data_IF_831609027416
#
_entry.id   IF_831609027416
#
_cell.length_a   1.000
_cell.length_b   1.000
_cell.length_c   1.000
_cell.angle_alpha   90.00
_cell.angle_beta   90.00
_cell.angle_gamma   90.00
#
_symmetry.space_group_name_H-M   'P 1'
#
loop_
_entity.id
_entity.type
_entity.pdbx_description
1 polymer ?
#
# COMPACT_ATOMS: atom_id res chain seq x y z
N UNK A 1 -4.06 3.78 -26.62
CA UNK A 1 -4.07 5.26 -28.11
C UNK A 1 -3.97 6.31 -26.91
N UNK A 2 -2.56 6.72 -26.80
CA UNK A 2 -1.17 6.33 -26.66
C UNK A 2 -0.52 7.43 -25.96
N UNK A 3 0.68 6.64 -25.01
CA UNK A 3 1.82 7.25 -24.34
C UNK A 3 1.64 8.72 -23.60
N UNK A 4 0.94 8.65 -22.53
CA UNK A 4 1.35 9.75 -21.36
C UNK A 4 2.85 9.63 -20.60
N UNK A 5 3.63 8.97 -21.31
CA UNK A 5 4.91 9.04 -20.69
C UNK A 5 5.46 9.54 -22.24
N UNK A 6 6.14 11.16 -22.42
CA UNK A 6 7.04 10.81 -23.78
C UNK A 6 8.29 10.97 -23.09
N UNK A 7 9.16 10.04 -23.27
CA UNK A 7 10.81 9.68 -23.09
C UNK A 7 10.69 10.64 -24.30
N UNK A 8 11.32 11.80 -23.83
CA UNK A 8 12.62 12.59 -24.85
C UNK A 8 13.80 12.43 -24.64
N UNK A 9 14.59 11.35 -24.75
CA UNK A 9 16.37 11.41 -24.72
C UNK A 9 16.75 12.73 -25.56
N UNK A 10 16.37 14.08 -24.86
CA UNK A 10 17.56 14.81 -25.39
C UNK A 10 18.69 14.24 -24.15
N UNK A 11 19.70 13.89 -25.58
CA UNK A 11 21.23 14.08 -23.87
C UNK A 11 21.30 16.16 -24.08
N UNK A 12 21.42 16.83 -23.05
CA UNK A 12 21.23 17.83 -22.73
C UNK A 12 22.78 18.02 -23.28
N UNK A 13 23.03 18.77 -24.49
CA UNK A 13 24.52 19.31 -24.66
C UNK A 13 24.92 20.18 -24.01
N UNK A 14 25.88 20.49 -23.44
CA UNK A 14 26.39 21.19 -22.29
C UNK A 14 26.23 20.82 -20.72
N UNK A 15 26.33 20.58 -20.56
CA UNK A 15 27.00 20.25 -18.57
C UNK A 15 28.25 20.98 -18.88
N UNK A 16 28.76 22.22 -18.44
CA UNK A 16 29.89 22.38 -17.97
C UNK A 16 30.75 21.50 -17.14
N UNK A 17 31.61 20.79 -17.75
CA UNK A 17 32.10 20.11 -16.42
C UNK A 17 32.83 21.46 -15.37
N UNK A 18 32.34 21.06 -14.07
CA UNK A 18 33.32 21.48 -12.83
C UNK A 18 34.06 20.31 -12.69
N UNK A 19 35.12 20.24 -12.88
CA UNK A 19 36.34 19.84 -12.56
C UNK A 19 36.22 19.51 -11.04
N UNK A 20 36.39 18.19 -10.79
CA UNK A 20 36.84 17.97 -9.27
C UNK A 20 35.87 17.06 -8.19
N UNK A 21 35.36 16.17 -9.01
CA UNK A 21 34.19 15.24 -8.36
C UNK A 21 33.99 14.16 -8.37
N UNK A 22 34.48 12.90 -8.27
CA UNK A 22 34.70 11.65 -8.54
C UNK A 22 34.73 11.14 -10.01
N UNK A 23 35.84 10.88 -10.87
CA UNK A 23 36.06 9.41 -11.90
C UNK A 23 36.02 8.53 -11.36
N UNK A 24 34.62 7.53 -11.17
CA UNK A 24 34.20 6.28 -11.14
C UNK A 24 33.02 5.97 -12.32
N UNK A 25 33.04 5.62 -13.45
CA UNK A 25 32.37 4.73 -14.13
C UNK A 25 31.25 4.59 -13.27
N UNK A 26 29.51 4.85 -13.34
CA UNK A 26 28.58 3.68 -14.00
C UNK A 26 27.76 3.70 -14.70
N UNK A 27 27.52 2.89 -15.38
CA UNK A 27 26.76 3.65 -16.73
C UNK A 27 25.19 2.69 -16.17
N UNK A 28 24.98 2.69 -14.88
CA UNK A 28 23.99 1.92 -14.37
C UNK A 28 22.91 2.73 -13.87
N UNK A 29 21.45 2.61 -14.62
CA UNK A 29 20.29 3.19 -13.83
C UNK A 29 20.25 3.35 -12.83
N UNK A 30 19.48 4.32 -12.02
CA UNK A 30 19.29 4.32 -10.48
C UNK A 30 17.95 3.38 -10.37
N UNK A 31 18.15 2.85 -9.01
CA UNK A 31 17.55 2.21 -8.65
C UNK A 31 16.56 2.64 -7.45
N UNK A 32 15.52 2.03 -7.29
CA UNK A 32 14.73 2.18 -6.11
C UNK A 32 15.73 2.11 -4.48
N UNK A 33 15.63 3.08 -3.96
CA UNK A 33 16.46 3.33 -2.81
C UNK A 33 17.56 3.88 -2.93
N UNK A 34 18.40 4.36 -4.15
CA UNK A 34 19.56 4.91 -4.15
C UNK A 34 19.02 6.51 -3.50
N UNK A 35 20.10 7.25 -3.08
CA UNK A 35 20.24 8.19 -2.70
C UNK A 35 20.77 8.95 -3.99
N UNK A 36 20.22 10.05 -4.26
CA UNK A 36 20.30 10.67 -5.58
C UNK A 36 20.04 12.58 -5.40
N UNK A 37 21.26 13.32 -5.63
CA UNK A 37 20.76 14.41 -5.62
C UNK A 37 20.43 15.34 -7.05
N UNK A 38 19.27 15.60 -6.61
CA UNK A 38 18.42 16.32 -8.46
C UNK A 38 18.29 17.82 -8.20
N UNK A 39 18.58 18.58 -9.10
CA UNK A 39 18.13 19.58 -9.61
C UNK A 39 16.63 19.94 -10.09
N UNK A 40 15.64 19.98 -9.62
CA UNK A 40 14.03 20.54 -10.05
C UNK A 40 14.22 21.84 -10.27
N UNK A 41 13.48 22.05 -12.06
CA UNK A 41 12.55 22.86 -12.33
C UNK A 41 11.64 22.63 -12.21
N UNK A 42 10.84 23.59 -11.31
CA UNK A 42 9.31 22.90 -11.61
C UNK A 42 8.44 24.85 -12.42
N UNK A 43 7.97 24.46 -13.06
CA UNK A 43 6.79 25.35 -14.17
C UNK A 43 5.47 25.46 -13.37
N UNK A 44 4.74 26.08 -13.41
CA UNK A 44 3.14 26.31 -12.90
C UNK A 44 2.97 27.16 -13.98
N UNK A 45 1.61 26.37 -14.92
CA UNK A 45 1.66 26.74 -15.76
C UNK A 45 -0.31 27.63 -15.05
N UNK A 46 -0.09 28.45 -14.37
CA UNK A 46 -1.45 29.27 -14.36
C UNK A 46 -2.45 30.17 -15.44
N UNK A 47 -1.30 30.43 -16.56
CA UNK A 47 -2.05 30.61 -17.83
C UNK A 47 -0.55 30.27 -18.46
N UNK A 48 -0.53 29.91 -20.30
CA UNK A 48 0.32 29.72 -21.52
C UNK A 48 1.38 30.37 -21.01
N UNK A 49 1.28 31.88 -20.86
CA UNK A 49 2.22 33.08 -20.84
C UNK A 49 2.98 33.36 -19.90
N UNK A 50 2.83 32.64 -18.55
CA UNK A 50 3.94 33.42 -17.50
C UNK A 50 4.35 31.98 -16.40
N UNK A 51 5.25 30.76 -16.56
CA UNK A 51 5.78 30.24 -16.20
C UNK A 51 6.86 30.65 -15.19
N UNK A 52 6.49 30.34 -13.81
CA UNK A 52 7.52 30.36 -12.87
C UNK A 52 8.49 29.14 -12.71
N UNK A 53 9.75 29.85 -12.66
CA UNK A 53 10.78 28.79 -12.99
C UNK A 53 11.49 28.42 -11.12
N UNK A 54 10.77 27.74 -10.65
CA UNK A 54 11.46 27.43 -9.38
C UNK A 54 12.48 26.55 -9.66
N UNK A 55 13.43 26.76 -9.16
CA UNK A 55 15.17 25.69 -9.01
C UNK A 55 14.96 25.37 -7.87
N UNK A 56 14.88 24.06 -7.40
CA UNK A 56 15.46 23.45 -6.24
C UNK A 56 16.50 22.83 -6.33
N UNK A 57 17.54 22.59 -5.67
CA UNK A 57 18.49 21.43 -5.63
C UNK A 57 17.79 20.54 -4.08
N UNK A 58 18.02 19.32 -4.22
CA UNK A 58 17.56 18.41 -3.49
C UNK A 58 17.97 17.08 -2.99
N UNK A 59 18.92 16.43 -2.16
CA UNK A 59 19.10 15.18 -2.15
C UNK A 59 17.72 14.08 -1.88
N UNK A 60 17.56 13.38 -2.73
CA UNK A 60 16.14 12.61 -2.64
C UNK A 60 16.50 11.17 -2.42
N UNK A 61 15.86 10.76 -1.67
CA UNK A 61 16.20 8.95 -1.66
C UNK A 61 14.54 8.52 -2.93
N UNK A 62 15.32 7.44 -3.53
CA UNK A 62 14.06 7.32 -4.79
C UNK A 62 13.20 6.21 -3.93
N UNK A 63 11.60 6.91 -3.78
CA UNK A 63 10.77 5.85 -3.29
C UNK A 63 10.57 6.13 -1.52
N UNK A 64 11.60 7.44 -0.97
CA UNK A 64 11.26 7.75 0.29
C UNK A 64 10.12 9.07 0.70
N UNK A 65 10.03 9.10 -0.14
CA UNK A 65 9.13 10.88 0.36
C UNK A 65 7.65 10.68 0.83
N UNK A 66 7.08 10.89 1.54
CA UNK A 66 6.29 11.26 2.54
C UNK A 66 4.92 12.05 1.60
N UNK A 67 4.16 11.32 0.33
CA UNK A 67 2.76 11.39 -0.03
C UNK A 67 2.72 11.92 -0.75
N UNK A 68 3.02 12.96 -1.50
CA UNK A 68 2.60 13.90 -2.56
C UNK A 68 2.48 12.84 -4.32
N UNK A 69 1.46 13.02 -4.93
CA UNK A 69 1.26 11.75 -5.90
C UNK A 69 2.34 12.23 -6.96
N UNK A 70 2.33 13.99 -6.92
CA UNK A 70 3.43 14.57 -7.66
C UNK A 70 4.85 13.91 -7.24
N UNK A 71 5.48 13.47 -6.19
CA UNK A 71 6.48 12.90 -5.83
C UNK A 71 6.76 11.80 -6.18
N UNK A 72 5.60 10.59 -6.23
CA UNK A 72 5.68 9.23 -6.79
C UNK A 72 5.83 9.60 -8.46
N UNK A 73 4.98 10.61 -9.21
CA UNK A 73 5.56 10.51 -10.67
C UNK A 73 6.50 11.02 -10.89
N UNK A 74 7.37 11.78 -9.82
CA UNK A 74 8.89 12.46 -10.25
C UNK A 74 9.74 11.45 -9.64
N UNK A 75 9.19 10.59 -8.85
CA UNK A 75 10.22 9.12 -8.66
C UNK A 75 10.10 7.64 -9.87
N UNK A 76 9.03 8.09 -10.61
CA UNK A 76 9.03 7.19 -11.58
C UNK A 76 9.69 7.72 -12.66
N UNK A 77 10.01 8.64 -12.94
CA UNK A 77 11.00 9.38 -14.07
C UNK A 77 12.24 9.81 -13.53
N UNK A 78 12.77 10.01 -12.47
CA UNK A 78 14.05 9.81 -12.14
C UNK A 78 14.61 7.74 -11.78
N UNK A 79 13.45 7.08 -11.81
CA UNK A 79 14.15 5.37 -12.02
C UNK A 79 13.92 5.20 -12.92
N UNK A 80 15.19 4.52 -13.05
CA UNK A 80 15.89 4.05 -13.94
C UNK A 80 16.74 5.16 -15.30
N UNK A 81 16.65 5.87 -14.91
CA UNK A 81 17.56 7.17 -15.31
C UNK A 81 19.07 7.72 -14.60
N UNK A 82 19.68 8.33 -15.21
CA UNK A 82 21.21 7.92 -14.95
C UNK A 82 21.70 9.57 -15.07
N UNK A 83 22.90 9.31 -13.79
CA UNK A 83 23.59 10.62 -13.62
C UNK A 83 23.57 11.50 -14.65
N UNK A 84 23.52 13.00 -14.90
CA UNK A 84 23.52 14.16 -16.32
C UNK A 84 22.33 13.59 -16.70
N UNK A 85 21.61 13.01 -16.60
CA UNK A 85 20.09 13.11 -17.86
C UNK A 85 19.34 14.21 -16.89
N UNK A 86 18.75 14.79 -17.56
CA UNK A 86 17.59 15.31 -17.37
C UNK A 86 16.14 14.44 -17.76
N UNK A 87 15.29 14.18 -16.74
CA UNK A 87 13.82 14.07 -17.28
C UNK A 87 12.66 14.90 -16.95
N UNK A 88 12.03 14.94 -17.92
CA UNK A 88 10.89 15.83 -18.07
C UNK A 88 9.53 15.30 -17.74
N UNK A 89 8.61 15.70 -17.33
CA UNK A 89 7.35 15.13 -16.74
C UNK A 89 6.62 16.37 -16.59
N UNK A 90 5.23 16.21 -17.53
CA UNK A 90 3.77 16.93 -17.55
C UNK A 90 3.17 16.05 -16.92
N UNK A 91 2.23 16.63 -15.83
CA UNK A 91 1.16 15.77 -15.04
C UNK A 91 -0.42 17.03 -14.90
N UNK A 92 -0.88 16.59 -15.27
CA UNK A 92 -2.36 16.75 -15.15
C UNK A 92 -2.68 17.29 -13.64
N UNK A 93 -3.46 18.52 -13.50
CA UNK A 93 -3.95 18.84 -12.29
C UNK A 93 -4.64 17.69 -11.28
N UNK A 94 -5.13 16.70 -11.78
CA UNK A 94 -5.24 15.18 -10.86
C UNK A 94 -4.85 14.46 -9.87
N UNK A 95 -2.44 14.98 -10.99
CA UNK A 95 -1.88 14.33 -9.94
C UNK A 95 -1.18 14.95 -9.19
N UNK A 96 -1.15 15.97 -9.14
CA UNK A 96 -0.72 17.55 -8.32
C UNK A 96 -1.77 18.04 -7.38
N UNK A 97 -1.34 17.62 -5.83
CA UNK A 97 -2.79 17.93 -4.81
C UNK A 97 -3.01 19.21 -5.28
N UNK A 98 -3.93 19.07 -5.43
CA UNK A 98 -5.05 20.16 -5.32
C UNK A 98 -4.89 20.40 -4.02
N UNK A 99 -4.55 20.97 -3.28
CA UNK A 99 -4.59 21.39 -1.88
C UNK A 99 -6.15 22.89 -1.85
N UNK A 100 -7.20 22.08 -0.91
CA UNK A 100 -7.96 23.35 -0.83
C UNK A 100 -7.74 24.31 -0.84
N UNK A 101 -7.72 25.41 -1.75
CA UNK A 101 -7.67 27.05 -1.69
C UNK A 101 -6.40 27.83 -2.44
N UNK A 102 -5.85 26.58 -3.35
CA UNK A 102 -4.82 26.96 -4.61
C UNK A 102 -5.45 27.36 -5.84
N UNK A 103 -5.20 28.25 -6.51
CA UNK A 103 -5.49 28.14 -8.03
C UNK A 103 -5.30 26.84 -8.78
N UNK A 104 -6.96 26.86 -9.66
CA UNK A 104 -6.70 25.66 -9.86
C UNK A 104 -5.71 25.60 -11.39
N UNK A 105 -4.61 24.98 -11.30
CA UNK A 105 -3.44 24.90 -12.36
C UNK A 105 -3.98 24.08 -13.26
N UNK A 106 -4.13 24.00 -14.31
CA UNK A 106 -4.14 23.53 -15.74
C UNK A 106 -2.91 22.55 -15.52
N UNK A 107 -1.39 22.65 -16.01
CA UNK A 107 -0.68 21.60 -15.77
C UNK A 107 0.70 22.33 -15.59
N UNK A 108 1.39 21.37 -14.63
CA UNK A 108 2.60 21.20 -14.30
C UNK A 108 3.86 20.85 -15.11
N UNK A 109 4.65 21.34 -15.57
CA UNK A 109 5.85 20.85 -16.07
C UNK A 109 7.30 20.49 -14.63
N UNK A 110 7.69 19.63 -14.90
CA UNK A 110 9.14 19.55 -14.01
C UNK A 110 10.34 18.83 -14.96
N UNK A 111 11.54 19.49 -14.80
CA UNK A 111 12.53 19.42 -15.50
C UNK A 111 13.68 18.63 -14.03
N UNK A 112 13.68 17.74 -14.21
CA UNK A 112 14.50 16.88 -13.07
C UNK A 112 15.66 16.99 -13.92
N UNK A 113 17.10 17.10 -13.14
CA UNK A 113 18.29 16.72 -13.41
C UNK A 113 18.60 15.90 -12.38
N UNK A 114 19.18 14.66 -12.79
CA UNK A 114 20.01 13.64 -11.84
C UNK A 114 21.52 14.87 -11.46
N UNK A 115 21.85 15.34 -10.95
CA UNK A 115 23.38 15.95 -10.58
C UNK A 115 24.39 14.67 -10.32
N UNK A 116 24.07 13.68 -9.29
CA UNK A 116 24.93 13.10 -8.95
C UNK A 116 24.21 11.71 -7.97
N UNK A 117 24.92 10.40 -7.73
CA UNK A 117 24.30 9.66 -7.38
C UNK A 117 25.33 9.51 -5.97
N UNK A 118 24.33 9.99 -4.88
CA UNK A 118 25.06 10.28 -3.41
C UNK A 118 25.63 8.69 -3.31
N UNK A 119 24.88 7.65 -3.09
CA UNK A 119 24.66 6.09 -2.49
C UNK A 119 24.07 5.73 -3.35
N UNK A 120 24.18 4.11 -3.45
CA UNK A 120 23.24 2.92 -3.72
C UNK A 120 22.70 2.07 -3.15
N UNK A 121 21.18 1.71 -2.84
CA UNK A 121 20.46 0.74 -2.21
C UNK A 121 21.11 -0.13 -2.09
N UNK A 122 21.63 -0.83 -0.90
CA UNK A 122 22.14 -1.50 -0.32
C UNK A 122 20.23 -2.87 -0.71
N UNK A 123 21.06 -4.17 -0.91
CA UNK A 123 20.34 -5.24 -1.85
C UNK A 123 18.88 -5.44 -0.79
N UNK A 124 17.93 -5.65 -1.15
CA UNK A 124 17.23 -6.22 -0.27
C UNK A 124 17.51 -7.02 0.39
N UNK A 125 17.54 -8.36 0.72
CA UNK A 125 18.48 -9.14 1.36
C UNK A 125 19.38 -8.77 2.44
N UNK A 126 20.04 -7.73 2.11
CA UNK A 126 21.34 -7.37 2.86
C UNK A 126 21.14 -6.61 4.41
N UNK A 127 19.19 -5.81 4.36
CA UNK A 127 18.63 -4.82 4.93
C UNK A 127 18.76 -5.25 6.24
N UNK A 128 19.87 -5.09 7.57
CA UNK A 128 19.40 -5.30 8.67
C UNK A 128 17.68 -5.04 9.28
N UNK A 129 17.00 -5.68 10.55
CA UNK A 129 15.90 -5.61 10.81
C UNK A 129 15.16 -4.72 11.25
N UNK A 130 15.93 -4.09 11.78
CA UNK A 130 15.46 -2.27 12.52
C UNK A 130 15.66 -1.46 11.26
N UNK A 131 16.11 -1.70 9.85
CA UNK A 131 15.96 -0.79 8.73
C UNK A 131 15.13 -1.33 7.79
N UNK A 132 14.83 -2.51 8.13
CA UNK A 132 13.47 -3.09 7.73
C UNK A 132 11.95 -2.95 8.15
N UNK A 133 12.55 -2.56 9.37
CA UNK A 133 11.28 -2.10 10.24
C UNK A 133 10.91 -0.50 9.87
N UNK A 134 11.96 0.62 9.55
CA UNK A 134 11.69 1.88 9.39
C UNK A 134 11.34 1.68 8.37
N UNK A 135 11.29 0.93 7.10
CA UNK A 135 10.92 0.78 5.81
C UNK A 135 9.69 0.47 6.11
N UNK A 136 9.11 -0.36 6.34
CA UNK A 136 7.85 -1.01 6.55
C UNK A 136 7.03 0.22 7.17
N UNK A 137 6.76 0.50 8.31
CA UNK A 137 6.40 1.60 9.10
C UNK A 137 6.08 2.87 7.85
N UNK A 138 7.49 3.45 6.95
CA UNK A 138 7.20 4.47 6.36
C UNK A 138 5.70 3.99 5.43
N UNK A 139 5.97 2.99 4.66
CA UNK A 139 5.12 2.54 3.21
C UNK A 139 4.20 2.19 4.36
N UNK A 140 3.81 1.62 5.45
CA UNK A 140 2.44 1.88 6.25
C UNK A 140 1.93 2.69 6.41
N UNK A 141 2.63 3.60 6.70
CA UNK A 141 2.04 5.25 6.88
C UNK A 141 1.59 6.26 5.94
N UNK A 142 2.46 5.44 4.54
CA UNK A 142 1.58 6.30 3.14
C UNK A 142 0.84 5.72 2.78
N UNK A 143 0.32 3.88 2.62
CA UNK A 143 -0.46 3.17 2.80
C UNK A 143 -1.73 3.95 3.45
N UNK A 144 -1.67 4.25 4.51
CA UNK A 144 -2.94 4.79 5.18
C UNK A 144 -3.29 5.84 5.00
N UNK A 145 -2.31 7.19 4.53
CA UNK A 145 -2.58 8.55 3.97
C UNK A 145 -3.39 8.22 2.96
N UNK A 146 -2.66 7.31 1.91
CA UNK A 146 -3.31 7.09 0.09
C UNK A 146 -4.40 6.15 0.65
N UNK A 147 -5.06 5.71 1.27
CA UNK A 147 -6.20 5.10 1.87
C UNK A 147 -7.60 6.29 2.43
N UNK A 148 -6.84 7.04 3.36
CA UNK A 148 -8.04 7.92 3.55
C UNK A 148 -8.06 9.28 2.54
N UNK A 149 -7.33 9.29 2.06
CA UNK A 149 -7.28 10.04 0.71
C UNK A 149 -8.41 9.63 -0.81
N UNK A 150 -8.40 8.18 -0.48
CA UNK A 150 -9.44 7.71 -1.80
C UNK A 150 -8.44 6.86 -2.77
N UNK A 151 -7.17 6.94 -2.55
CA UNK A 151 -6.25 6.36 -3.69
C UNK A 151 -5.97 5.27 -3.25
N UNK A 152 -7.05 4.58 -3.69
CA UNK A 152 -6.57 2.60 -3.25
C UNK A 152 -6.12 2.12 -4.01
N UNK A 153 -5.59 2.65 -5.26
CA UNK A 153 -4.06 1.51 -6.08
C UNK A 153 -3.09 1.90 -5.31
N UNK A 154 -2.79 3.30 -4.91
CA UNK A 154 -1.56 3.74 -4.25
C UNK A 154 -1.02 3.25 -3.05
N UNK A 155 -2.51 3.01 -2.18
CA UNK A 155 -2.42 2.55 -1.23
C UNK A 155 -1.92 1.09 -1.00
N UNK A 156 -2.52 0.33 -1.76
CA UNK A 156 -2.54 -1.16 -2.17
C UNK A 156 -0.67 -1.42 -2.60
N UNK A 157 -0.66 -0.56 -3.18
CA UNK A 157 1.21 -0.84 -3.60
C UNK A 157 2.19 -0.08 -2.50
N UNK A 158 1.71 0.38 -1.33
CA UNK A 158 2.74 0.73 -0.17
C UNK A 158 2.43 -0.25 0.91
N UNK A 159 1.08 -0.52 1.08
CA UNK A 159 0.85 -1.91 1.83
C UNK A 159 1.87 -3.26 1.41
N UNK A 160 1.78 -3.68 -0.08
CA UNK A 160 2.57 -4.55 -0.30
C UNK A 160 3.73 -4.51 -0.06
N UNK A 161 4.56 -3.28 -0.53
CA UNK A 161 5.79 -2.89 -0.55
C UNK A 161 6.09 -2.84 1.14
N UNK A 162 5.14 -2.70 2.23
CA UNK A 162 5.43 -2.83 3.70
C UNK A 162 5.36 -4.18 3.89
N UNK A 163 4.77 -5.32 3.38
CA UNK A 163 4.62 -6.39 4.33
C UNK A 163 5.66 -7.10 3.19
N UNK A 164 6.44 -6.76 1.98
CA UNK A 164 7.90 -7.21 1.56
C UNK A 164 9.26 -6.99 2.32
N UNK A 165 8.75 -5.59 3.16
CA UNK A 165 9.91 -5.32 3.92
C UNK A 165 9.62 -6.34 5.36
N UNK A 166 8.78 -6.44 5.94
CA UNK A 166 8.15 -7.73 6.93
C UNK A 166 8.70 -9.42 6.66
N UNK A 167 8.23 -9.61 5.59
CA UNK A 167 8.67 -11.03 4.81
C UNK A 167 9.77 -10.88 4.35
N UNK A 168 10.55 -10.23 4.14
CA UNK A 168 12.05 -11.21 3.34
C UNK A 168 13.08 -12.25 4.18
N UNK A 169 13.47 -13.13 3.68
CA UNK A 169 14.19 -14.44 4.07
C UNK A 169 15.19 -14.11 4.75
N UNK A 170 15.49 -14.31 6.12
CA UNK A 170 16.32 -13.20 7.51
C UNK A 170 15.32 -13.16 8.34
N UNK A 171 14.67 -13.08 8.82
CA UNK A 171 13.49 -12.59 9.33
C UNK A 171 12.66 -13.71 9.79
N UNK A 172 12.57 -15.17 9.37
CA UNK A 172 11.59 -16.15 9.57
C UNK A 172 12.67 -16.91 9.59
N UNK A 173 13.87 -17.05 10.35
CA UNK A 173 14.76 -18.34 10.44
C UNK A 173 13.67 -19.15 11.41
N UNK A 174 12.84 -20.38 10.62
CA UNK A 174 12.27 -21.78 11.18
C UNK A 174 13.24 -22.49 12.08
N UNK A 175 13.94 -22.18 13.04
CA UNK A 175 14.63 -22.53 14.06
C UNK A 175 14.16 -22.28 15.66
N UNK A 176 13.89 -23.67 16.26
CA UNK A 176 13.06 -23.37 17.58
C UNK A 176 14.36 -22.37 18.44
N UNK A 177 13.32 -21.63 19.11
CA UNK A 177 14.04 -20.44 19.59
C UNK A 177 15.64 -20.80 20.37
N UNK A 178 16.66 -20.56 20.19
CA UNK A 178 17.73 -20.65 21.36
C UNK A 178 18.66 -20.04 21.56
N UNK A 179 18.26 -18.83 20.99
CA UNK A 179 18.90 -17.45 22.25
C UNK A 179 17.93 -17.02 22.43
N UNK A 180 17.94 -15.48 23.78
CA UNK A 180 16.49 -14.90 23.93
C UNK A 180 17.06 -13.40 23.67
N UNK A 181 18.30 -13.28 22.72
CA UNK A 181 18.37 -11.38 22.71
C UNK A 181 18.11 -11.35 21.15
N UNK A 182 17.81 -11.94 19.96
CA UNK A 182 17.01 -11.41 18.73
C UNK A 182 15.95 -11.15 18.30
N UNK A 183 15.00 -11.39 19.49
CA UNK A 183 13.79 -11.41 19.67
C UNK A 183 12.99 -10.34 19.59
N UNK A 184 13.59 -8.96 19.60
CA UNK A 184 12.87 -7.88 19.28
C UNK A 184 12.75 -7.17 18.15
N UNK A 185 13.26 -7.13 17.05
CA UNK A 185 13.41 -6.84 15.94
C UNK A 185 12.15 -7.64 14.63
N UNK A 186 12.27 -9.09 14.75
CA UNK A 186 11.38 -10.21 14.66
C UNK A 186 10.24 -10.18 14.71
N UNK A 187 9.81 -10.12 16.19
CA UNK A 187 8.89 -9.76 16.86
C UNK A 187 8.16 -8.45 16.16
N UNK A 188 8.98 -7.66 16.31
CA UNK A 188 8.29 -6.13 15.57
C UNK A 188 8.29 -6.16 14.73
N UNK A 189 8.60 -6.61 13.33
CA UNK A 189 8.50 -7.21 11.84
C UNK A 189 6.91 -7.99 12.17
N UNK A 190 6.75 -9.07 12.43
CA UNK A 190 6.01 -10.10 12.53
C UNK A 190 4.41 -9.41 13.07
N UNK A 191 4.76 -8.62 14.21
CA UNK A 191 3.42 -7.76 14.35
C UNK A 191 2.80 -6.75 13.79
N UNK A 192 4.12 -6.10 13.31
CA UNK A 192 4.12 -4.95 11.82
C UNK A 192 3.54 -5.82 10.41
N UNK A 193 3.38 -6.95 10.28
CA UNK A 193 2.92 -7.40 9.00
C UNK A 193 1.08 -7.69 9.12
N UNK A 194 1.18 -7.93 10.85
CA UNK A 194 -0.18 -8.10 10.67
C UNK A 194 -1.71 -6.87 10.88
N UNK A 195 -0.94 -6.34 11.38
CA UNK A 195 -1.41 -4.74 11.04
C UNK A 195 -1.47 -4.08 9.51
N UNK A 196 -0.39 -4.46 8.73
CA UNK A 196 -0.97 -4.20 7.16
C UNK A 196 -1.53 -5.19 6.70
N UNK A 197 -1.19 -6.35 7.47
CA UNK A 197 -2.71 -7.08 6.50
C UNK A 197 -3.62 -6.80 6.90
N UNK A 198 -4.26 -6.15 8.40
CA UNK A 198 -5.70 -5.79 8.78
C UNK A 198 -5.90 -4.62 7.86
N UNK A 199 -4.92 -3.78 7.78
CA UNK A 199 -5.36 -2.56 6.49
C UNK A 199 -5.63 -2.84 5.37
N UNK A 200 -4.71 -3.90 4.95
CA UNK A 200 -5.26 -4.21 3.35
C UNK A 200 -6.69 -4.89 3.36
N UNK A 201 -6.56 -5.31 4.39
CA UNK A 201 -8.67 -5.96 4.19
C UNK A 201 -9.22 -5.10 4.42
N UNK A 202 -8.87 -4.15 5.43
CA UNK A 202 -9.85 -3.26 5.64
C UNK A 202 -9.89 -2.42 3.76
N UNK A 203 -9.15 -2.30 3.53
CA UNK A 203 -8.89 -1.24 1.82
C UNK A 203 -9.76 -1.85 0.78
N UNK A 204 -9.47 -3.67 0.77
CA UNK A 204 -9.72 -4.64 -0.12
C UNK A 204 -11.63 -3.96 0.22
N UNK A 205 -11.79 -4.46 1.50
CA UNK A 205 -13.48 -3.83 1.23
C UNK A 205 -14.17 -2.75 1.08
N UNK A 206 -13.38 -1.70 1.45
CA UNK A 206 -13.62 -0.42 0.97
C UNK A 206 -13.47 -0.18 -0.59
N UNK A 207 -12.95 -0.95 -1.21
CA UNK A 207 -12.78 -0.44 -2.96
C UNK A 207 -14.19 -1.82 -3.49
N UNK A 208 -15.27 -1.40 -3.07
CA UNK A 208 -16.52 -1.76 -3.89
C UNK A 208 -16.48 -1.03 -5.36
N UNK A 209 -17.18 -1.50 -6.78
CA UNK A 209 -17.12 -2.84 -6.83
C UNK A 209 -16.12 -3.44 -6.62
N UNK A 210 -15.27 -3.51 -6.87
CA UNK A 210 -13.95 -4.68 -7.23
C UNK A 210 -13.75 -5.27 -6.07
N UNK A 211 -14.54 -5.14 -4.82
CA UNK A 211 -14.09 -6.01 -3.50
C UNK A 211 -13.81 -7.40 -4.15
N UNK A 212 -12.55 -7.93 -4.04
CA UNK A 212 -12.37 -9.68 -4.35
C UNK A 212 -12.19 -10.08 -2.57
N UNK A 213 -13.86 -10.61 -2.32
CA UNK A 213 -13.74 -11.38 -0.83
C UNK A 213 -12.59 -12.31 -0.05
N UNK A 214 -12.29 -13.33 -1.13
CA UNK A 214 -11.10 -14.49 -1.15
C UNK A 214 -9.98 -13.51 -0.86
N UNK A 215 -9.45 -12.36 -0.91
CA UNK A 215 -8.82 -11.71 -0.65
C UNK A 215 -8.43 -11.10 1.03
N UNK A 216 -9.52 -10.68 0.70
CA UNK A 216 -10.01 -9.85 2.53
C UNK A 216 -9.64 -11.00 3.46
N UNK A 217 -10.51 -12.35 2.77
CA UNK A 217 -10.02 -13.53 3.80
C UNK A 217 -8.33 -13.98 4.49
N UNK A 218 -7.28 -13.82 2.83
CA UNK A 218 -6.53 -14.33 3.13
C UNK A 218 -5.77 -13.59 4.08
N UNK A 219 -6.00 -12.48 3.42
CA UNK A 219 -5.05 -11.15 4.93
C UNK A 219 -5.83 -11.22 6.10
N UNK A 220 -6.73 -11.69 6.28
CA UNK A 220 -7.69 -11.89 7.97
C UNK A 220 -7.08 -13.21 8.53
N UNK A 221 -6.77 -14.27 7.95
CA UNK A 221 -6.23 -15.55 7.75
C UNK A 221 -4.75 -15.57 8.64
N UNK A 222 -3.97 -14.76 7.94
CA UNK A 222 -2.34 -14.52 8.04
C UNK A 222 -2.34 -13.23 9.27
N UNK A 223 -3.21 -12.94 9.23
CA UNK A 223 -3.30 -12.00 10.53
C UNK A 223 -3.66 -12.76 11.91
N UNK A 224 -4.42 -13.71 11.99
CA UNK A 224 -5.56 -14.23 13.11
C UNK A 224 -4.47 -15.55 13.32
N UNK A 225 -3.72 -15.20 13.67
CA UNK A 225 -2.44 -16.31 14.37
C UNK A 225 -2.59 -16.48 15.75
N UNK A 226 -3.33 -17.55 15.64
CA UNK A 226 -4.26 -18.28 17.31
C UNK A 226 -3.08 -18.00 18.61
N UNK A 227 -1.77 -18.37 18.36
CA UNK A 227 -0.46 -18.17 19.48
C UNK A 227 0.01 -16.49 19.70
N UNK A 228 -1.02 -16.15 19.33
CA UNK A 228 -0.64 -14.01 19.21
C UNK A 228 -2.29 -13.45 19.42
N UNK A 229 -3.13 -14.34 19.55
CA UNK A 229 -4.69 -13.37 19.60
C UNK A 229 -4.84 -12.94 20.79
N UNK A 230 -4.06 -14.00 21.95
CA UNK A 230 -4.56 -13.61 23.58
C UNK A 230 -3.54 -12.09 24.11
N UNK A 231 -2.42 -11.65 22.64
CA UNK A 231 -2.14 -10.59 23.36
C UNK A 231 -2.68 -9.54 22.43
N UNK A 232 -3.28 -9.04 21.63
CA UNK A 232 -3.92 -8.18 20.66
C UNK A 232 -5.13 -7.61 21.40
N UNK A 233 -5.11 -6.19 21.34
CA UNK A 233 -6.05 -5.49 21.77
C UNK A 233 -7.69 -5.85 20.84
N UNK A 234 -8.70 -6.19 22.23
CA UNK A 234 -10.04 -6.51 21.33
C UNK A 234 -10.60 -5.56 20.69
N UNK A 235 -10.23 -4.38 20.32
CA UNK A 235 -10.99 -3.47 19.39
C UNK A 235 -9.96 -4.18 17.83
N UNK A 236 -8.70 -4.60 18.35
CA UNK A 236 -8.06 -4.93 16.75
C UNK A 236 -8.63 -6.21 16.23
N UNK A 237 -9.00 -7.25 17.37
CA UNK A 237 -9.03 -8.58 16.70
C UNK A 237 -10.79 -8.42 16.36
N UNK A 238 -11.49 -7.39 17.08
CA UNK A 238 -12.76 -7.31 16.38
C UNK A 238 -12.81 -7.01 15.10
N UNK A 239 -12.18 -5.98 14.48
CA UNK A 239 -12.04 -5.49 13.09
C UNK A 239 -11.34 -6.74 12.48
N UNK A 240 -10.45 -7.62 12.41
CA UNK A 240 -10.21 -8.52 11.72
C UNK A 240 -11.12 -9.86 11.61
N UNK A 241 -12.17 -9.71 12.69
CA UNK A 241 -13.23 -10.70 12.15
C UNK A 241 -14.31 -10.10 11.59
N UNK A 242 -14.25 -8.51 12.38
CA UNK A 242 -15.51 -8.33 11.18
C UNK A 242 -15.22 -8.39 9.67
N UNK A 243 -13.80 -8.25 9.54
CA UNK A 243 -14.07 -7.76 7.83
C UNK A 243 -13.72 -9.17 7.24
N UNK A 244 -13.20 -10.06 8.28
CA UNK A 244 -13.31 -11.74 7.86
C UNK A 244 -15.09 -12.41 7.42
N UNK A 245 -15.81 -11.80 8.44
CA UNK A 245 -17.21 -12.19 8.33
C UNK A 245 -18.05 -11.62 7.45
N UNK A 246 -17.48 -10.33 7.24
CA UNK A 246 -17.93 -9.49 5.70
C UNK A 246 -17.66 -10.02 4.09
N UNK A 247 -16.29 -10.62 4.33
CA UNK A 247 -16.13 -11.54 3.45
C UNK A 247 -16.76 -12.51 2.66
N UNK A 248 -17.10 -12.91 4.09
CA UNK A 248 -17.48 -14.71 4.23
C UNK A 248 -19.24 -14.91 3.71
N UNK A 249 -19.94 -13.33 4.25
CA UNK A 249 -20.96 -13.29 3.80
C UNK A 249 -20.96 -12.76 2.61
N UNK A 250 -20.09 -12.09 1.99
CA UNK A 250 -20.03 -11.82 0.40
C UNK A 250 -19.62 -12.74 -0.61
N UNK A 251 -19.57 -13.54 -0.41
CA UNK A 251 -18.99 -15.14 -0.92
C UNK A 251 -20.31 -16.12 -0.76
N UNK A 252 -21.43 -15.94 0.01
CA UNK A 252 -22.38 -16.37 0.66
C UNK A 252 -22.79 -17.75 1.57
N UNK A 253 -21.18 -17.88 3.04
CA UNK A 253 -21.02 -18.27 3.32
C UNK A 253 -21.22 -18.04 5.10
N UNK A 254 -22.47 -18.28 4.90
CA UNK A 254 -23.51 -17.83 5.89
C UNK A 254 -22.93 -18.37 7.72
N UNK A 255 -22.47 -19.77 7.35
CA UNK A 255 -22.14 -20.22 9.15
C UNK A 255 -20.94 -19.55 9.37
N UNK A 256 -19.69 -19.74 8.57
CA UNK A 256 -18.70 -19.18 8.34
C UNK A 256 -18.87 -17.81 8.86
N UNK A 257 -19.75 -16.73 8.30
CA UNK A 257 -19.74 -15.39 8.45
C UNK A 257 -20.40 -15.29 9.97
N UNK A 258 -21.19 -16.09 10.26
CA UNK A 258 -21.94 -15.89 11.64
C UNK A 258 -21.10 -16.47 12.53
N UNK A 259 -20.03 -17.18 12.46
CA UNK A 259 -19.15 -17.55 13.27
C UNK A 259 -18.27 -16.45 13.83
N UNK A 260 -17.61 -15.39 12.54
CA UNK A 260 -16.56 -14.79 12.93
C UNK A 260 -17.29 -12.91 13.74
N UNK A 261 -18.82 -13.04 13.05
CA UNK A 261 -19.72 -11.62 13.39
C UNK A 261 -20.01 -11.52 14.90
N UNK A 262 -20.44 -13.24 14.93
CA UNK A 262 -20.30 -13.56 16.62
C UNK A 262 -19.43 -13.18 17.76
N UNK A 263 -18.09 -13.04 17.05
CA UNK A 263 -17.04 -13.31 17.86
C UNK A 263 -16.37 -11.74 17.88
N UNK A 264 -17.01 -11.37 16.26
CA UNK A 264 -16.71 -9.79 16.49
C UNK A 264 -17.46 -9.03 17.45
N UNK A 265 -19.30 -9.19 17.57
CA UNK A 265 -20.00 -8.42 18.38
C UNK A 265 -19.26 -8.81 19.57
N UNK A 266 -19.26 -10.09 20.23
CA UNK A 266 -18.55 -10.20 21.79
C UNK A 266 -17.51 -9.35 21.69
N UNK A 267 -16.85 -8.64 20.98
CA UNK A 267 -15.43 -7.96 21.38
C UNK A 267 -15.93 -6.84 21.25
N UNK A 268 -16.63 -6.20 20.37
CA UNK A 268 -17.31 -4.58 20.41
C UNK A 268 -18.60 -4.68 20.14
N UNK A 269 -19.18 -5.11 21.56
CA UNK A 269 -20.74 -5.12 21.83
C UNK A 269 -21.75 -3.39 21.60
N UNK A 270 -21.10 -2.69 21.12
CA UNK A 270 -21.49 -1.54 20.72
C UNK A 270 -21.15 -1.02 19.50
N UNK A 271 -20.70 -1.66 18.67
CA UNK A 271 -20.16 -1.03 16.91
C UNK A 271 -21.76 -1.70 16.45
N UNK A 272 -22.89 -0.89 15.89
CA UNK A 272 -23.69 -0.59 15.31
C UNK A 272 -23.35 -1.43 13.45
N UNK A 273 -21.83 -1.39 13.19
CA UNK A 273 -21.63 -2.11 12.12
C UNK A 273 -21.51 -3.28 12.09
N UNK A 274 -21.08 -4.44 13.23
CA UNK A 274 -21.12 -5.39 13.45
C UNK A 274 -22.56 -5.92 13.80
N UNK A 275 -23.41 -5.18 14.60
CA UNK A 275 -24.19 -5.88 14.79
C UNK A 275 -25.34 -5.97 13.55
N UNK A 276 -25.41 -4.70 12.91
CA UNK A 276 -26.36 -4.51 11.48
C UNK A 276 -25.78 -6.11 10.86
N UNK A 277 -24.53 -6.59 10.17
CA UNK A 277 -24.12 -7.19 9.43
C UNK A 277 -24.18 -8.55 10.24
N UNK A 278 -24.61 -9.09 11.57
CA UNK A 278 -24.38 -10.12 12.51
C UNK A 278 -26.02 -10.48 11.93
N UNK A 279 -27.14 -9.26 12.10
CA UNK A 279 -28.53 -9.13 11.61
C UNK A 279 -28.55 -10.07 10.79
N UNK A 280 -28.00 -9.17 9.56
CA UNK A 280 -28.40 -9.57 7.82
C UNK A 280 -28.29 -11.34 7.73
N UNK A 281 -26.52 -11.65 8.62
CA UNK A 281 -26.94 -13.12 8.35
C UNK A 281 -27.11 -14.16 8.97
N UNK A 282 -27.71 -13.76 10.32
CA UNK A 282 -28.98 -14.21 10.91
C UNK A 282 -30.31 -14.79 10.27
N UNK A 283 -30.74 -13.45 9.39
CA UNK A 283 -31.74 -13.11 8.52
C UNK A 283 -31.70 -13.98 7.44
N UNK A 284 -30.43 -14.43 6.62
CA UNK A 284 -29.67 -15.11 5.99
C UNK A 284 -30.15 -16.78 6.11
N UNK A 285 -29.54 -17.11 7.51
CA UNK A 285 -29.83 -18.42 7.46
C UNK A 285 -31.07 -18.70 8.07
N UNK A 286 -31.90 -18.10 8.75
CA UNK A 286 -33.05 -18.41 8.70
C UNK A 286 -34.18 -18.51 7.49
N UNK A 287 -33.52 -17.85 6.31
CA UNK A 287 -34.36 -18.08 5.07
C UNK A 287 -33.48 -19.32 4.20
N UNK A 288 -32.67 -19.68 4.70
CA UNK A 288 -31.73 -20.80 3.88
C UNK A 288 -32.42 -22.30 5.28
N UNK A 289 -32.60 -22.07 6.16
CA UNK A 289 -33.26 -23.20 6.60
C UNK A 289 -34.83 -23.21 6.22
N UNK A 290 -35.45 -21.80 6.14
CA UNK A 290 -36.52 -22.90 5.67
C UNK A 290 -36.93 -22.97 4.39
N UNK A 291 -35.87 -22.68 3.13
CA UNK A 291 -35.52 -23.57 2.48
C UNK A 291 -35.48 -24.86 2.23
N UNK A 292 -34.57 -25.48 2.97
CA UNK A 292 -34.17 -26.52 2.98
C UNK A 292 -35.19 -27.55 3.67
N UNK A 293 -35.90 -26.62 4.88
CA UNK A 293 -36.93 -27.85 5.19
C UNK A 293 -38.11 -28.28 4.25
N UNK A 294 -38.27 -26.99 3.24
CA UNK A 294 -39.30 -26.88 2.38
C UNK A 294 -39.18 -27.90 1.12
N UNK A 295 -37.44 -27.66 0.77
CA UNK A 295 -37.16 -28.33 -0.41
C UNK A 295 -37.07 -30.11 0.23
N UNK A 296 -36.85 -30.05 1.69
CA UNK A 296 -36.82 -32.06 2.33
C UNK A 296 -38.52 -32.31 1.91
N UNK A 297 -39.44 -31.41 2.34
CA UNK A 297 -40.92 -31.50 2.45
C UNK A 297 -41.38 -32.30 1.09
N UNK A 298 -40.91 -31.40 0.43
CA UNK A 298 -41.11 -32.21 -1.50
C UNK A 298 -40.44 -33.05 -1.62
N UNK A 299 -39.49 -33.31 -1.24
CA UNK A 299 -38.73 -34.44 -1.67
C UNK A 299 -39.09 -35.94 -1.08
N UNK A 300 -39.61 -35.77 0.20
CA UNK A 300 -40.45 -36.84 0.80
C UNK A 300 -41.71 -37.23 1.13
N UNK A 301 -42.55 -35.83 0.38
CA UNK A 301 -43.89 -36.43 0.76
C UNK A 301 -44.07 -36.99 -0.53
N UNK A 302 -44.76 -38.43 -0.14
CA UNK A 302 -45.06 -39.78 -1.00
C UNK A 302 -45.96 -39.16 -2.47
N UNK A 303 -45.24 -39.38 -3.04
CA UNK A 303 -45.43 -38.87 -4.68
C UNK A 303 -46.85 -39.60 -4.70
N UNK A 304 -47.91 -38.70 -5.54
CA UNK A 304 -49.29 -39.27 -6.08
C UNK A 304 -48.64 -40.56 -7.18
N UNK A 305 -48.37 -41.36 -7.10
CA UNK A 305 -48.80 -42.19 -8.22
C UNK A 305 -50.24 -42.85 -7.87
#
# INVERSE_FOLDING_TARGET
ADSHLRWFNQLGSEVKRDSDAVTANNFECLQDRDTCRVLIKEWQCATVESPIEIGLESEIVIGSNLGDLAWDLLYSCVLGARVGHTCEVDWQPDYADSHIGSPPVERFRAEILVTCLVSMATSYAELDPDSRLQLAELHKTRGNNYFRSGQLGAAILNYNRALAYCLLPGSLATTPASSVSDWSADSRLRSLSRLIRQNMAGLQLAAKPNCNPEFVIANCDAALVKAIDDADPADMLAKRFYRRGCAQLALGQLDLAQTNLARAASLAPTDRAVSARLAEVEAGLKRSEARLASGMKAMFSPGKR
#
